data_IF_868298841150
#
_entry.id   IF_868298841150
#
_cell.length_a   1.000
_cell.length_b   1.000
_cell.length_c   1.000
_cell.angle_alpha   90.00
_cell.angle_beta   90.00
_cell.angle_gamma   90.00
#
_symmetry.space_group_name_H-M   'P 1'
#
loop_
_entity.id
_entity.type
_entity.pdbx_description
1 polymer ?
#
# COMPACT_ATOMS: atom_id res chain seq x y z
N UNK A 1 -11.86 4.01 -14.69
CA UNK A 1 -11.89 2.49 -14.35
C UNK A 1 -12.42 2.63 -13.01
N UNK A 2 -13.15 1.57 -12.68
CA UNK A 2 -14.01 1.53 -11.06
C UNK A 2 -12.95 1.77 -10.40
N UNK A 3 -11.98 1.53 -10.23
CA UNK A 3 -10.79 1.50 -9.11
C UNK A 3 -10.74 3.68 -8.79
N UNK A 4 -10.32 3.91 -10.41
CA UNK A 4 -10.12 5.03 -10.70
C UNK A 4 -11.02 6.28 -9.93
N UNK A 5 -13.05 5.78 -10.48
CA UNK A 5 -14.08 6.81 -10.00
C UNK A 5 -14.03 6.00 -8.39
N UNK A 6 -13.85 5.33 -8.10
CA UNK A 6 -13.76 5.17 -6.28
C UNK A 6 -12.42 5.80 -5.70
N UNK A 7 -11.71 6.18 -6.17
CA UNK A 7 -10.63 7.03 -5.47
C UNK A 7 -10.93 8.24 -5.94
N UNK A 8 -11.46 8.96 -7.06
CA UNK A 8 -12.29 10.37 -7.12
C UNK A 8 -13.08 10.50 -6.14
N UNK A 9 -14.03 9.77 -6.39
CA UNK A 9 -15.33 9.83 -5.24
C UNK A 9 -14.81 10.26 -3.67
N UNK A 10 -13.95 9.76 -3.06
CA UNK A 10 -13.21 9.57 -2.04
C UNK A 10 -12.31 10.64 -1.72
N UNK A 11 -12.11 11.01 -2.98
CA UNK A 11 -11.20 12.35 -3.10
C UNK A 11 -12.42 13.90 -2.72
N UNK A 12 -13.21 13.52 -3.47
CA UNK A 12 -13.67 14.52 -3.53
C UNK A 12 -14.59 14.78 -2.04
N UNK A 13 -14.59 13.60 -1.42
CA UNK A 13 -15.83 14.08 0.12
C UNK A 13 -14.68 14.54 1.09
N UNK A 14 -15.09 15.51 1.40
CA UNK A 14 -14.07 16.22 2.60
C UNK A 14 -14.26 15.26 3.95
N UNK A 15 -13.22 15.19 4.70
CA UNK A 15 -13.66 14.76 6.12
C UNK A 15 -13.61 15.44 6.94
N UNK A 16 -14.89 15.86 7.81
CA UNK A 16 -15.03 16.30 8.87
C UNK A 16 -14.52 16.38 10.20
N UNK A 17 -13.94 15.28 10.37
CA UNK A 17 -13.59 15.03 11.66
C UNK A 17 -12.28 15.38 11.58
N UNK A 18 -11.33 14.69 10.72
CA UNK A 18 -9.80 14.70 10.99
C UNK A 18 -9.42 16.16 10.09
N UNK A 19 -10.34 16.65 9.30
CA UNK A 19 -9.86 17.30 8.11
C UNK A 19 -9.53 16.75 6.36
N UNK A 20 -9.39 17.18 5.72
CA UNK A 20 -8.81 17.07 4.29
C UNK A 20 -10.11 16.45 3.64
N UNK A 21 -9.37 15.24 3.17
CA UNK A 21 -10.52 14.34 2.30
C UNK A 21 -10.63 12.81 2.97
N UNK A 22 -11.60 12.51 3.00
CA UNK A 22 -11.94 10.75 2.95
C UNK A 22 -10.47 9.83 2.17
N UNK A 23 -10.21 10.53 1.09
CA UNK A 23 -8.98 9.81 0.68
C UNK A 23 -7.89 9.94 1.64
N UNK A 24 -7.89 10.91 1.90
CA UNK A 24 -6.26 10.97 2.82
C UNK A 24 -6.34 10.29 4.21
N UNK A 25 -7.51 9.99 4.89
CA UNK A 25 -7.71 8.98 5.91
C UNK A 25 -8.24 7.41 5.75
N UNK A 26 -7.93 6.97 4.32
CA UNK A 26 -8.95 5.99 3.74
C UNK A 26 -7.48 5.05 3.03
N UNK A 27 -7.03 3.95 3.24
CA UNK A 27 -6.22 2.96 2.44
C UNK A 27 -6.69 2.27 1.99
N UNK A 28 -6.59 2.38 0.13
CA UNK A 28 -7.10 1.69 -1.08
C UNK A 28 -6.17 0.73 -1.07
N UNK A 29 -6.00 -0.54 -0.76
CA UNK A 29 -5.18 -1.74 -1.33
C UNK A 29 -5.57 -2.19 -2.47
N UNK A 30 -4.55 -2.54 -3.60
CA UNK A 30 -5.33 -3.27 -4.52
C UNK A 30 -4.50 -3.67 -5.52
N UNK A 31 -4.51 -5.10 -5.90
CA UNK A 31 -3.91 -6.00 -6.02
C UNK A 31 -4.00 -7.58 -6.44
N UNK A 32 -3.05 -8.44 -6.80
CA UNK A 32 -3.41 -9.64 -6.76
C UNK A 32 -2.52 -10.28 -5.55
N UNK A 33 -2.84 -11.43 -5.22
CA UNK A 33 -1.76 -11.99 -4.22
C UNK A 33 -0.90 -12.80 -5.22
N UNK A 34 -1.15 -13.57 -6.32
CA UNK A 34 -0.66 -14.34 -7.33
C UNK A 34 -0.27 -13.28 -8.86
N UNK A 35 1.11 -13.68 -9.12
CA UNK A 35 1.11 -12.93 -10.60
C UNK A 35 1.10 -13.79 -11.28
N UNK A 36 1.18 -14.88 -11.54
CA UNK A 36 0.93 -16.25 -12.38
C UNK A 36 0.49 -17.25 -11.89
N UNK A 37 -0.71 -18.30 -13.26
CA UNK A 37 -1.61 -19.48 -12.90
C UNK A 37 -0.63 -20.43 -11.74
N UNK A 38 0.59 -20.73 -11.69
CA UNK A 38 0.80 -21.56 -10.56
C UNK A 38 0.95 -21.23 -9.40
N UNK A 39 0.22 -19.96 -9.20
CA UNK A 39 0.21 -19.16 -7.77
C UNK A 39 1.65 -18.94 -7.28
N UNK A 40 2.37 -18.19 -8.32
CA UNK A 40 3.25 -17.58 -8.11
C UNK A 40 3.31 -16.17 -7.24
N UNK A 41 3.72 -16.06 -6.22
CA UNK A 41 4.00 -14.84 -5.45
C UNK A 41 5.18 -13.79 -5.83
N UNK A 42 6.10 -13.77 -7.06
CA UNK A 42 6.84 -13.09 -7.65
C UNK A 42 6.20 -11.89 -8.41
N UNK A 43 7.00 -11.27 -8.68
CA UNK A 43 6.57 -9.68 -9.17
C UNK A 43 4.86 -9.12 -9.25
N UNK A 44 4.21 -9.15 -7.89
CA UNK A 44 2.66 -8.86 -7.83
C UNK A 44 2.22 -7.84 -8.03
N UNK A 45 1.22 -7.61 -8.89
CA UNK A 45 0.72 -6.38 -9.06
C UNK A 45 -0.07 -5.65 -8.32
N UNK A 46 0.61 -4.80 -7.51
CA UNK A 46 0.31 -4.07 -6.25
C UNK A 46 0.34 -2.31 -6.33
N UNK A 47 -1.04 -1.84 -5.91
CA UNK A 47 -1.23 -0.28 -6.15
C UNK A 47 -1.97 -0.51 -4.37
N UNK A 48 -1.27 0.69 -3.70
CA UNK A 48 -1.73 1.71 -2.82
C UNK A 48 -1.93 2.74 -3.07
N UNK A 49 -3.19 3.01 -2.66
CA UNK A 49 -3.88 4.89 -2.54
C UNK A 49 -4.07 5.19 -1.28
N UNK A 50 -4.24 6.59 -1.30
CA UNK A 50 -4.97 7.24 -0.30
C UNK A 50 -3.99 7.08 1.10
N UNK A 51 -4.49 6.96 2.47
CA UNK A 51 -3.80 6.92 3.70
C UNK A 51 -3.12 8.07 4.70
N UNK A 52 -3.20 9.11 3.90
CA UNK A 52 -1.47 9.87 4.10
C UNK A 52 -0.90 9.72 3.55
N UNK A 53 -0.15 8.83 2.55
CA UNK A 53 1.04 8.64 2.22
C UNK A 53 1.42 9.96 0.43
N UNK A 54 2.68 9.57 0.84
CA UNK A 54 3.16 10.48 -0.22
C UNK A 54 3.19 9.61 -1.59
N UNK A 55 1.72 9.77 -2.61
CA UNK A 55 1.92 9.00 -3.52
C UNK A 55 2.16 9.55 -5.28
N UNK A 56 2.32 8.67 -5.97
CA UNK A 56 2.53 9.06 -7.40
C UNK A 56 3.77 8.38 -8.25
N UNK A 57 4.34 7.52 -7.68
CA UNK A 57 5.04 6.90 -8.17
C UNK A 57 5.10 5.43 -8.29
N UNK A 58 5.77 4.40 -9.72
CA UNK A 58 5.59 3.33 -9.67
C UNK A 58 7.41 2.71 -9.11
N UNK A 59 6.77 1.29 -8.25
CA UNK A 59 8.15 0.93 -7.68
C UNK A 59 8.63 -0.57 -8.36
N UNK A 60 9.72 -0.52 -8.79
CA UNK A 60 9.80 -1.92 -9.76
C UNK A 60 11.12 -2.16 -8.52
N UNK A 61 10.96 -3.84 -7.59
CA UNK A 61 11.57 -4.25 -6.81
C UNK A 61 12.70 -4.83 -7.51
N UNK A 62 13.85 -5.27 -6.99
CA UNK A 62 15.17 -6.54 -7.52
C UNK A 62 14.26 -7.63 -7.62
N UNK A 63 14.61 -8.41 -8.61
CA UNK A 63 14.22 -10.14 -9.32
C UNK A 63 15.00 -11.06 -7.94
N UNK A 64 16.19 -10.70 -8.28
CA UNK A 64 17.64 -11.51 -6.95
C UNK A 64 16.66 -11.95 -6.02
N UNK A 65 16.51 -13.27 -5.31
CA UNK A 65 16.07 -13.98 -4.62
C UNK A 65 16.91 -13.48 -3.08
N UNK A 66 17.87 -13.23 -3.37
CA UNK A 66 18.98 -12.53 -2.17
C UNK A 66 18.26 -11.22 -1.70
N UNK A 67 17.68 -10.34 -2.54
CA UNK A 67 17.69 -8.77 -2.43
C UNK A 67 16.36 -8.52 -2.82
N UNK A 68 15.29 -10.14 -2.94
CA UNK A 68 14.02 -9.30 -2.93
C UNK A 68 13.18 -9.06 -1.42
N UNK A 69 12.41 -8.27 -1.89
CA UNK A 69 11.84 -7.17 -1.11
C UNK A 69 10.13 -7.75 -0.61
N UNK A 70 10.07 -8.41 -0.08
CA UNK A 70 8.46 -8.70 0.43
C UNK A 70 7.77 -8.40 0.20
N UNK A 71 6.71 -8.53 -0.63
CA UNK A 71 5.26 -7.33 0.08
C UNK A 71 4.44 -7.39 1.10
N UNK A 72 4.72 -8.59 1.99
CA UNK A 72 4.58 -8.33 3.51
C UNK A 72 5.22 -6.91 4.16
N UNK A 73 6.19 -6.44 3.50
CA UNK A 73 6.72 -5.10 4.15
C UNK A 73 5.33 -4.38 4.03
N UNK A 74 4.73 -3.89 2.82
CA UNK A 74 3.83 -3.23 2.20
C UNK A 74 2.85 -3.34 3.85
N UNK A 75 2.43 -4.45 3.89
CA UNK A 75 1.33 -4.75 4.21
C UNK A 75 1.62 -4.04 6.28
N UNK A 76 2.90 -4.97 6.55
CA UNK A 76 2.82 -4.43 7.69
C UNK A 76 3.53 -2.40 8.25
N UNK A 77 3.88 -1.75 6.79
CA UNK A 77 3.57 -0.81 6.75
C UNK A 77 2.09 -0.26 7.22
N UNK A 78 1.58 -1.17 6.04
CA UNK A 78 -0.16 -0.29 6.18
C UNK A 78 -0.77 -0.83 7.81
N UNK A 79 -0.58 -1.84 8.56
CA UNK A 79 -0.96 -1.97 9.87
C UNK A 79 -0.27 -0.87 10.78
N UNK A 80 0.95 -0.51 10.77
CA UNK A 80 1.38 0.58 11.90
C UNK A 80 0.77 1.89 11.42
N UNK A 81 0.41 1.78 9.90
CA UNK A 81 -0.33 3.42 9.81
C UNK A 81 -1.63 3.42 10.17
N UNK A 82 -2.50 2.64 10.21
CA UNK A 82 -3.64 2.25 10.60
C UNK A 82 -3.09 2.46 12.35
N UNK A 83 -2.36 2.35 13.32
CA UNK A 83 -2.49 2.53 14.47
C UNK A 83 -2.15 1.26 15.53
N UNK A 84 -2.05 -0.09 14.26
CA UNK A 84 -1.68 -1.63 14.74
C UNK A 84 0.18 -1.72 15.02
N UNK A 85 0.27 -1.69 16.40
CA UNK A 85 1.49 -1.92 16.98
C UNK A 85 2.28 -3.36 16.64
N UNK A 86 1.90 -3.70 15.82
CA UNK A 86 2.80 -4.93 15.00
C UNK A 86 4.23 -5.00 14.57
N UNK A 87 5.09 -5.71 15.25
CA UNK A 87 6.43 -5.63 14.83
C UNK A 87 6.89 -6.14 13.72
N UNK A 88 5.94 -7.47 13.68
CA UNK A 88 5.96 -8.31 12.24
C UNK A 88 4.90 -8.69 11.69
N UNK A 89 4.47 -8.36 10.25
CA UNK A 89 3.42 -9.49 9.59
C UNK A 89 3.96 -10.41 8.51
N UNK A 90 3.29 -11.32 8.93
CA UNK A 90 3.53 -12.34 8.14
C UNK A 90 5.29 -12.87 7.85
N UNK A 91 6.07 -12.75 6.51
CA UNK A 91 7.20 -13.16 6.07
C UNK A 91 8.36 -11.30 6.06
N UNK A 92 7.37 -10.11 6.52
CA UNK A 92 8.11 -9.08 6.29
C UNK A 92 9.27 -8.66 7.50
N UNK A 93 10.22 -8.81 6.74
CA UNK A 93 11.34 -8.06 6.88
C UNK A 93 11.57 -6.45 7.84
N UNK A 94 10.76 -5.96 7.40
CA UNK A 94 10.77 -4.51 8.19
C UNK A 94 9.43 -3.91 7.34
N UNK A 95 9.38 -2.59 7.88
CA UNK A 95 8.97 -1.45 7.18
C UNK A 95 8.93 -1.52 5.59
N UNK A 96 7.93 -1.15 4.63
CA UNK A 96 8.73 -0.63 3.13
C UNK A 96 9.46 0.61 3.32
N UNK A 97 10.85 0.40 2.41
CA UNK A 97 11.28 1.36 2.77
C UNK A 97 10.74 2.01 1.42
N UNK A 98 11.00 3.90 1.40
CA UNK A 98 10.66 5.04 1.00
C UNK A 98 8.86 5.24 0.65
N UNK A 99 8.43 4.26 1.47
CA UNK A 99 6.68 4.54 1.30
C UNK A 99 6.41 5.52 2.66
N UNK A 100 6.88 7.20 1.98
CA UNK A 100 6.80 8.11 2.97
C UNK A 100 5.30 8.43 3.03
N UNK A 101 5.35 9.81 4.10
CA UNK A 101 3.97 9.93 4.69
C UNK A 101 3.88 11.58 4.46
N UNK A 102 2.79 12.14 4.17
CA UNK A 102 2.49 13.50 4.13
C UNK A 102 2.45 14.53 5.44
N UNK A 103 3.12 15.33 5.35
CA UNK A 103 3.43 15.79 6.40
C UNK A 103 2.70 16.94 6.85
#
# INVERSE_FOLDING_TARGET
TQMAHLLDLLKAQPDHVNGGTLLDHTMVFFGCGMATGTHSTKNLPLLLAGGGFKHGESKIYPEEDAQRVPAANLLLSMLQNFGVEADRFGTSSGTLTGLERKS
#
